data_IF_018640830762
#
_entry.id   IF_018640830762
#
_cell.length_a   1.000
_cell.length_b   1.000
_cell.length_c   1.000
_cell.angle_alpha   90.00
_cell.angle_beta   90.00
_cell.angle_gamma   90.00
#
_symmetry.space_group_name_H-M   'P 1'
#
loop_
_entity.id
_entity.type
_entity.pdbx_description
1 polymer ?
#
# COMPACT_ATOMS: atom_id res chain seq x y z
N UNK A 1 -45.40 -0.91 38.95
CA UNK A 1 -44.83 -1.61 38.49
C UNK A 1 -43.65 -1.84 37.80
N UNK A 2 -42.18 -2.47 38.45
CA UNK A 2 -40.63 -2.14 37.88
C UNK A 2 -40.80 -2.97 36.88
N UNK A 3 -40.49 -3.23 35.44
CA UNK A 3 -39.59 -3.68 34.65
C UNK A 3 -38.07 -2.73 34.37
N UNK A 4 -37.35 -3.13 35.18
CA UNK A 4 -35.43 -2.99 34.88
C UNK A 4 -35.54 -4.25 33.88
N UNK A 5 -35.25 -3.25 32.56
CA UNK A 5 -34.00 -3.49 32.01
C UNK A 5 -32.69 -3.62 32.18
N UNK A 6 -32.83 -5.41 31.43
CA UNK A 6 -31.77 -6.26 32.47
C UNK A 6 -30.59 -5.67 31.17
N UNK A 7 -29.58 -4.85 31.77
CA UNK A 7 -28.75 -4.46 30.86
C UNK A 7 -27.51 -5.58 30.80
N UNK A 8 -27.58 -6.47 30.19
CA UNK A 8 -26.68 -7.85 30.35
C UNK A 8 -25.28 -7.49 29.73
N UNK A 9 -24.43 -6.81 30.88
CA UNK A 9 -22.80 -6.71 31.11
C UNK A 9 -22.71 -8.39 30.65
N UNK A 10 -22.43 -9.09 29.37
CA UNK A 10 -21.91 -10.07 28.65
C UNK A 10 -20.37 -9.65 29.54
N UNK A 11 -20.04 -10.11 30.56
CA UNK A 11 -18.54 -11.13 30.83
C UNK A 11 -18.06 -11.73 30.01
N UNK A 12 -17.94 -12.04 28.92
CA UNK A 12 -17.57 -12.95 27.79
C UNK A 12 -16.28 -13.02 28.04
N UNK A 13 -15.66 -14.39 28.76
CA UNK A 13 -14.26 -14.81 27.99
C UNK A 13 -13.68 -13.68 27.16
N UNK A 14 -12.25 -13.50 27.03
CA UNK A 14 -11.46 -12.71 25.82
C UNK A 14 -11.80 -13.40 24.54
N UNK A 15 -12.35 -12.56 23.74
CA UNK A 15 -12.78 -12.96 22.16
C UNK A 15 -11.58 -13.55 21.76
N UNK A 16 -11.42 -14.32 21.21
CA UNK A 16 -10.39 -15.05 20.36
C UNK A 16 -10.03 -13.71 19.24
N UNK A 17 -8.29 -13.59 18.86
CA UNK A 17 -8.22 -13.12 17.50
C UNK A 17 -8.81 -13.07 16.50
N UNK A 18 -9.19 -14.29 15.97
CA UNK A 18 -10.66 -14.63 14.94
C UNK A 18 -12.19 -13.97 15.49
N UNK A 19 -12.60 -13.66 16.75
CA UNK A 19 -13.53 -12.88 16.93
C UNK A 19 -13.56 -11.62 17.08
N UNK A 20 -12.04 -10.77 17.64
CA UNK A 20 -11.92 -9.76 17.53
C UNK A 20 -11.91 -8.73 15.61
N UNK A 21 -11.19 -9.29 15.04
CA UNK A 21 -11.02 -9.60 13.75
C UNK A 21 -12.66 -9.47 13.28
N UNK A 22 -13.23 -10.28 13.36
CA UNK A 22 -14.51 -9.79 12.36
C UNK A 22 -15.69 -9.24 13.22
N UNK A 23 -15.24 -8.85 14.68
CA UNK A 23 -15.76 -7.40 15.03
C UNK A 23 -15.56 -6.71 14.85
N UNK A 24 -14.28 -6.56 14.65
CA UNK A 24 -13.92 -4.74 13.99
C UNK A 24 -14.27 -4.56 12.52
N UNK A 25 -13.97 -5.79 11.73
CA UNK A 25 -14.48 -6.03 10.20
C UNK A 25 -16.00 -5.32 10.30
N UNK A 26 -17.01 -6.39 10.81
CA UNK A 26 -18.28 -5.48 10.89
C UNK A 26 -18.30 -4.24 11.94
N UNK A 27 -17.56 -4.19 12.84
CA UNK A 27 -17.82 -2.22 12.66
C UNK A 27 -17.89 -1.51 11.75
N UNK A 28 -16.69 -1.72 10.70
CA UNK A 28 -15.98 -0.95 9.87
C UNK A 28 -17.20 -1.16 8.70
N UNK A 29 -17.65 -2.13 8.26
CA UNK A 29 -18.40 -2.21 7.44
C UNK A 29 -20.46 -1.46 8.51
N UNK A 30 -20.47 -1.54 9.17
CA UNK A 30 -21.39 -0.71 9.97
C UNK A 30 -21.39 0.96 9.28
N UNK A 31 -19.88 1.32 9.49
CA UNK A 31 -19.89 2.74 8.81
C UNK A 31 -18.70 3.22 7.66
N UNK A 32 -18.78 2.26 7.05
CA UNK A 32 -18.35 2.45 5.66
C UNK A 32 -18.55 1.22 4.72
N UNK A 33 -18.83 1.67 3.20
CA UNK A 33 -18.64 1.05 2.20
C UNK A 33 -17.30 0.83 1.25
N UNK A 34 -17.02 -0.58 1.39
CA UNK A 34 -15.76 -0.79 1.03
C UNK A 34 -16.31 -2.03 -0.33
N UNK A 35 -15.11 -2.17 -1.44
CA UNK A 35 -15.25 -2.46 -2.79
C UNK A 35 -14.99 -3.54 -2.69
N UNK A 36 -14.11 -4.52 -1.91
CA UNK A 36 -14.37 -5.53 -1.62
C UNK A 36 -14.99 -5.65 -0.50
N UNK A 37 -15.67 -7.24 -0.34
CA UNK A 37 -16.02 -7.70 0.83
C UNK A 37 -15.03 -8.13 1.94
N UNK A 38 -13.79 -8.68 1.45
CA UNK A 38 -12.80 -8.50 2.30
C UNK A 38 -11.67 -7.51 3.29
N UNK A 39 -12.00 -6.46 2.61
CA UNK A 39 -11.04 -4.78 2.53
C UNK A 39 -11.58 -4.86 4.01
N UNK A 40 -12.73 -4.86 4.55
CA UNK A 40 -13.03 -4.86 6.39
C UNK A 40 -11.87 -5.44 6.87
N UNK A 41 -11.50 -7.00 6.83
CA UNK A 41 -11.22 -7.96 7.25
C UNK A 41 -9.45 -7.49 7.28
N UNK A 42 -9.18 -7.07 6.43
CA UNK A 42 -7.97 -6.29 6.19
C UNK A 42 -7.22 -5.36 6.98
N UNK A 43 -8.61 -4.21 7.04
CA UNK A 43 -7.98 -3.01 8.01
C UNK A 43 -8.37 -3.70 9.13
N UNK A 44 -8.72 -4.67 9.85
CA UNK A 44 -9.10 -5.04 10.74
C UNK A 44 -7.82 -6.05 11.65
N UNK A 45 -7.08 -6.65 10.06
CA UNK A 45 -5.61 -7.24 10.77
C UNK A 45 -4.51 -6.08 10.73
N UNK A 46 -4.58 -5.34 9.66
CA UNK A 46 -3.84 -3.84 9.68
C UNK A 46 -3.90 -3.35 11.69
N UNK A 47 -5.42 -3.34 11.54
CA UNK A 47 -5.50 -2.46 13.19
C UNK A 47 -4.64 -3.10 14.24
N UNK A 48 -5.13 -4.57 14.53
CA UNK A 48 -4.41 -5.10 15.27
C UNK A 48 -2.77 -5.35 15.12
N UNK A 49 -2.38 -5.09 14.07
CA UNK A 49 -0.78 -4.79 13.64
C UNK A 49 -0.50 -3.63 14.64
N UNK A 50 -1.14 -2.74 14.51
CA UNK A 50 -0.62 -1.84 15.25
C UNK A 50 -0.33 -1.85 16.70
N UNK A 51 -0.89 -2.64 17.79
CA UNK A 51 -0.77 -2.96 18.94
C UNK A 51 1.22 -3.90 18.79
N UNK A 52 1.49 -4.69 17.80
CA UNK A 52 2.36 -5.59 18.15
C UNK A 52 4.02 -5.47 16.11
N UNK A 53 3.44 -4.08 15.91
CA UNK A 53 4.53 -3.58 14.63
C UNK A 53 5.57 -3.96 14.60
N UNK A 54 6.24 -3.43 16.02
CA UNK A 54 7.82 -3.32 16.48
C UNK A 54 8.13 -4.69 16.68
N UNK A 55 7.63 -6.32 16.42
CA UNK A 55 8.29 -7.30 16.65
C UNK A 55 8.31 -7.64 14.79
N UNK A 56 7.44 -6.99 13.87
CA UNK A 56 7.88 -7.28 13.03
C UNK A 56 9.09 -6.67 11.67
N UNK A 57 9.18 -6.85 11.03
CA UNK A 57 10.61 -6.21 10.40
C UNK A 57 9.90 -4.90 9.04
N UNK A 58 8.57 -5.34 9.00
CA UNK A 58 7.82 -4.49 7.77
C UNK A 58 6.61 -4.36 8.33
N UNK A 59 5.90 -3.54 7.69
CA UNK A 59 5.04 -2.78 7.73
C UNK A 59 4.04 -1.83 6.93
N UNK A 60 3.29 -2.90 6.11
CA UNK A 60 2.44 -2.31 5.04
C UNK A 60 1.39 -1.11 5.49
N UNK A 61 1.48 -0.13 4.64
CA UNK A 61 0.47 1.19 4.49
C UNK A 61 -0.74 0.69 4.54
N UNK A 62 -1.78 1.41 5.18
CA UNK A 62 -3.33 1.51 4.62
C UNK A 62 -3.68 2.39 3.91
N UNK A 63 -3.93 2.29 3.04
CA UNK A 63 -4.39 3.21 1.45
C UNK A 63 -5.95 3.38 1.46
N UNK A 64 -7.15 4.59 1.97
CA UNK A 64 -7.66 4.54 1.36
C UNK A 64 -8.10 6.06 0.25
N UNK A 65 -7.96 5.69 -1.34
CA UNK A 65 -8.39 5.91 -2.50
C UNK A 65 -9.30 6.21 -3.01
N UNK A 66 -9.97 7.73 -3.82
CA UNK A 66 -10.81 7.70 -4.46
C UNK A 66 -11.06 8.43 -5.93
N UNK A 67 -11.35 8.23 -6.91
CA UNK A 67 -11.45 9.48 -7.86
C UNK A 67 -12.20 10.38 -7.79
N UNK A 68 -13.18 10.40 -6.48
CA UNK A 68 -14.15 11.80 -6.25
C UNK A 68 -14.04 11.94 -5.02
N UNK A 69 -14.52 13.39 -4.67
CA UNK A 69 -14.68 13.63 -3.16
C UNK A 69 -15.75 12.82 -2.51
N UNK A 70 -15.78 12.41 -1.56
CA UNK A 70 -17.59 12.10 -0.69
C UNK A 70 -17.65 10.66 -0.75
N UNK A 71 -16.57 9.85 -0.80
CA UNK A 71 -16.67 8.31 -1.17
C UNK A 71 -16.23 8.03 0.97
N UNK A 72 -16.19 8.51 1.26
CA UNK A 72 -16.07 8.05 2.67
C UNK A 72 -14.82 7.84 3.46
N UNK A 73 -13.50 7.99 2.53
CA UNK A 73 -12.46 8.31 3.18
C UNK A 73 -12.02 8.47 4.42
N UNK A 74 -12.37 10.18 4.85
CA UNK A 74 -11.79 10.78 5.95
C UNK A 74 -12.94 10.32 7.22
N UNK A 75 -14.40 9.51 7.21
CA UNK A 75 -14.54 8.81 8.33
C UNK A 75 -13.86 7.51 8.34
N UNK A 76 -14.24 6.63 7.00
CA UNK A 76 -13.67 5.37 7.61
C UNK A 76 -12.36 5.71 8.29
N UNK A 77 -11.16 6.54 7.94
CA UNK A 77 -9.59 6.59 8.72
C UNK A 77 -9.99 7.34 10.25
N UNK A 78 -11.47 7.73 10.17
CA UNK A 78 -11.16 8.13 11.47
C UNK A 78 -11.81 6.68 12.72
N UNK A 79 -12.57 5.88 12.06
CA UNK A 79 -13.17 4.80 13.20
C UNK A 79 -11.49 4.03 12.78
N UNK A 80 -10.67 3.70 11.89
CA UNK A 80 -9.41 2.75 11.92
C UNK A 80 -8.76 3.77 13.09
N UNK A 81 -8.33 5.23 12.91
CA UNK A 81 -7.35 5.84 13.75
C UNK A 81 -8.08 5.56 15.33
N UNK A 82 -9.53 5.22 15.21
CA UNK A 82 -9.96 5.50 17.54
C UNK A 82 -9.73 4.53 17.71
N UNK A 83 -9.41 2.84 16.62
CA UNK A 83 -9.46 1.56 16.60
C UNK A 83 -7.81 1.19 17.21
N UNK A 84 -7.12 1.89 16.32
CA UNK A 84 -5.71 1.50 16.36
C UNK A 84 -4.88 1.91 17.93
N UNK A 85 -3.80 1.68 18.03
CA UNK A 85 -3.17 1.87 19.11
C UNK A 85 -2.83 3.42 19.73
N UNK A 86 -2.74 3.61 20.76
CA UNK A 86 -3.01 5.12 20.85
C UNK A 86 -3.82 6.03 20.33
N UNK A 87 -4.77 5.57 19.79
CA UNK A 87 -6.29 5.91 18.91
C UNK A 87 -6.01 7.29 18.34
N UNK A 88 -4.63 7.39 17.38
CA UNK A 88 -4.58 8.42 16.48
C UNK A 88 -5.45 9.38 16.05
N UNK A 89 -5.47 10.75 16.54
CA UNK A 89 -6.19 11.76 15.09
C UNK A 89 -5.79 11.82 13.44
N UNK A 90 -7.03 11.58 12.71
CA UNK A 90 -6.06 12.43 11.26
C UNK A 90 -5.67 13.28 11.55
N UNK A 91 -4.58 13.73 10.80
CA UNK A 91 -3.77 14.95 10.42
C UNK A 91 -3.98 15.47 9.04
N UNK A 92 -4.24 16.40 8.71
CA UNK A 92 -4.39 17.12 7.42
C UNK A 92 -3.22 18.00 7.24
N UNK A 93 -2.43 17.75 6.35
CA UNK A 93 -1.64 18.07 5.59
C UNK A 93 -0.13 18.54 6.51
N UNK A 94 0.23 17.70 7.09
CA UNK A 94 1.24 17.61 7.74
C UNK A 94 2.63 18.02 7.36
N UNK A 95 3.59 19.01 8.22
CA UNK A 95 5.29 18.68 7.63
C UNK A 95 5.47 17.54 7.79
N UNK A 96 6.64 17.24 7.45
CA UNK A 96 7.73 16.20 7.44
C UNK A 96 8.11 16.22 8.99
N UNK A 97 8.10 17.60 9.59
CA UNK A 97 9.06 17.39 11.37
C UNK A 97 7.91 16.99 11.96
N UNK A 98 6.70 17.34 11.78
CA UNK A 98 5.51 16.86 12.48
C UNK A 98 5.68 15.17 12.32
N UNK A 99 6.00 14.60 11.31
CA UNK A 99 5.90 13.26 10.72
C UNK A 99 6.92 12.63 11.72
N UNK A 100 8.30 12.74 11.41
CA UNK A 100 9.29 12.23 12.14
C UNK A 100 10.21 12.48 13.35
N UNK A 101 9.27 13.35 14.08
CA UNK A 101 9.28 13.57 15.72
C UNK A 101 8.08 13.17 16.40
N UNK A 102 7.07 12.67 15.84
CA UNK A 102 6.15 12.30 16.34
C UNK A 102 6.28 11.11 17.47
N UNK A 103 5.90 10.81 18.61
CA UNK A 103 6.31 9.84 19.67
C UNK A 103 5.41 8.69 19.15
N UNK A 104 4.21 8.86 18.59
CA UNK A 104 3.82 7.67 18.35
C UNK A 104 4.13 7.20 16.85
N UNK A 105 4.47 6.38 16.65
CA UNK A 105 4.74 5.78 15.20
C UNK A 105 3.18 5.37 13.92
N UNK A 106 2.30 5.32 14.94
CA UNK A 106 1.07 4.77 14.00
C UNK A 106 0.03 6.13 13.77
N UNK A 107 0.14 6.39 12.38
CA UNK A 107 0.06 7.49 11.93
C UNK A 107 -0.91 7.74 11.14
N UNK A 108 -2.19 8.32 11.32
CA UNK A 108 -3.19 8.42 10.21
C UNK A 108 -3.22 9.94 9.68
N UNK A 109 -3.31 9.74 8.03
CA UNK A 109 -2.96 11.11 7.50
C UNK A 109 -4.41 11.27 6.36
N UNK A 110 -4.88 12.57 6.08
CA UNK A 110 -5.74 12.68 5.91
C UNK A 110 -5.30 13.83 4.66
N UNK A 111 -5.58 13.68 3.14
CA UNK A 111 -5.91 14.60 1.96
C UNK A 111 -4.03 15.05 1.93
N UNK A 112 -3.85 13.45 1.82
CA UNK A 112 -1.60 13.54 1.77
C UNK A 112 -1.73 13.97 0.17
N UNK A 113 -2.60 14.09 -0.22
CA UNK A 113 -2.39 14.34 -1.89
C UNK A 113 -2.28 16.27 -2.34
N UNK A 114 -2.99 16.99 -1.24
CA UNK A 114 -3.20 18.45 -1.39
C UNK A 114 -1.91 18.82 -1.28
N UNK A 115 -0.95 18.08 -0.58
CA UNK A 115 0.48 18.74 -0.98
C UNK A 115 1.23 18.62 -2.13
N UNK A 116 1.28 17.71 -2.76
CA UNK A 116 1.62 17.39 -4.30
C UNK A 116 1.62 18.70 -5.03
N UNK A 117 0.41 19.68 -5.19
CA UNK A 117 0.06 21.00 -5.83
C UNK A 117 0.17 22.19 -5.18
N UNK A 118 0.44 21.87 -3.77
CA UNK A 118 0.56 23.52 -3.04
C UNK A 118 1.96 23.49 -2.64
N UNK A 119 2.86 22.34 -2.58
CA UNK A 119 4.45 22.73 -2.39
C UNK A 119 5.10 21.46 -2.61
N UNK A 120 5.75 21.08 -3.95
CA UNK A 120 6.44 20.32 -4.33
C UNK A 120 7.69 19.82 -3.40
N UNK A 121 8.61 20.63 -2.73
CA UNK A 121 9.33 20.33 -1.93
C UNK A 121 9.24 19.78 -0.84
N UNK A 122 8.02 20.74 0.56
CA UNK A 122 7.42 19.64 1.23
C UNK A 122 6.61 18.23 0.81
N UNK A 123 5.88 18.09 0.04
CA UNK A 123 5.94 16.93 -0.83
C UNK A 123 7.00 16.15 -1.12
N UNK A 124 8.20 16.26 -1.63
CA UNK A 124 8.91 15.44 -1.20
C UNK A 124 9.57 15.11 0.08
N UNK A 125 9.67 16.22 0.98
CA UNK A 125 10.27 15.43 2.13
C UNK A 125 9.30 14.77 2.96
N UNK A 126 7.71 15.05 3.16
CA UNK A 126 6.76 14.09 3.74
C UNK A 126 6.99 12.76 3.05
N UNK A 127 6.84 12.59 1.47
CA UNK A 127 7.13 11.39 0.81
C UNK A 127 9.00 10.87 1.45
N UNK A 128 9.25 11.56 1.73
CA UNK A 128 10.87 11.38 1.95
C UNK A 128 11.01 10.17 3.54
N UNK A 129 9.62 10.60 4.21
CA UNK A 129 9.59 10.18 5.78
C UNK A 129 8.99 8.51 5.95
N UNK A 130 7.66 8.96 4.43
CA UNK A 130 6.90 7.79 4.44
C UNK A 130 7.64 6.71 3.92
N UNK A 131 8.33 6.87 2.82
CA UNK A 131 9.10 5.81 2.18
C UNK A 131 10.25 4.99 3.01
N UNK A 132 10.77 6.01 3.92
CA UNK A 132 11.53 5.29 5.19
C UNK A 132 10.95 4.66 6.11
N UNK A 133 9.86 5.23 6.09
CA UNK A 133 8.83 4.42 7.68
C UNK A 133 8.13 2.94 7.77
N UNK A 134 8.30 1.94 6.34
CA UNK A 134 7.88 1.08 6.38
C UNK A 134 8.92 -0.05 6.56
N UNK A 135 9.98 -0.25 7.04
CA UNK A 135 10.96 -0.98 7.06
C UNK A 135 11.41 -0.66 8.62
N UNK A 136 11.79 -1.67 9.12
CA UNK A 136 12.62 -1.40 10.75
C UNK A 136 13.55 -0.78 10.54
N UNK A 137 14.28 -0.08 11.23
CA UNK A 137 15.77 0.81 11.19
C UNK A 137 15.92 1.96 9.88
N UNK A 138 14.54 2.11 9.48
CA UNK A 138 13.94 3.57 9.03
C UNK A 138 14.48 5.05 9.79
N UNK A 139 15.24 5.45 9.18
CA UNK A 139 15.70 6.36 9.88
C UNK A 139 15.24 7.81 8.94
N UNK A 140 15.25 9.13 9.20
CA UNK A 140 15.85 10.00 8.52
C UNK A 140 16.32 11.10 9.27
N UNK A 141 17.70 11.72 8.61
CA UNK A 141 18.15 12.22 9.20
C UNK A 141 18.10 13.80 9.07
N UNK A 142 18.00 14.76 10.60
CA UNK A 142 17.85 16.15 10.22
C UNK A 142 18.88 16.75 11.17
N UNK A 143 19.66 17.74 10.72
CA UNK A 143 20.47 18.97 11.57
C UNK A 143 19.85 19.52 12.51
N UNK A 144 20.03 19.32 14.24
CA UNK A 144 18.92 20.09 14.78
C UNK A 144 20.56 20.99 15.64
N UNK A 145 19.92 21.72 16.53
CA UNK A 145 20.66 22.87 17.20
C UNK A 145 21.31 22.15 18.28
N UNK A 146 22.62 21.78 18.53
CA UNK A 146 23.09 21.80 19.73
C UNK A 146 23.13 22.46 21.13
N UNK A 147 23.13 22.45 22.00
CA UNK A 147 23.67 23.19 23.30
C UNK A 147 24.43 24.23 23.50
N UNK A 148 25.41 24.07 22.36
CA UNK A 148 26.40 24.85 21.78
C UNK A 148 26.47 25.88 21.14
N UNK A 149 25.45 25.95 20.44
CA UNK A 149 24.88 26.66 19.27
C UNK A 149 25.25 26.37 17.44
N UNK A 150 26.03 25.06 17.51
CA UNK A 150 26.17 24.26 16.48
C UNK A 150 25.36 23.41 15.42
N UNK A 151 24.69 23.04 14.74
CA UNK A 151 23.99 22.19 14.03
C UNK A 151 24.57 20.68 13.88
N UNK A 152 23.71 19.67 14.39
CA UNK A 152 24.47 18.26 14.27
C UNK A 152 23.23 17.13 13.95
N UNK A 153 23.86 16.36 12.87
CA UNK A 153 22.82 15.36 12.24
C UNK A 153 22.44 14.85 13.77
N UNK A 154 21.06 14.87 13.42
CA UNK A 154 19.85 13.59 13.94
C UNK A 154 19.39 12.69 13.53
N UNK A 155 19.42 11.17 13.52
CA UNK A 155 18.52 10.41 13.16
C UNK A 155 17.10 10.12 13.97
N UNK A 156 16.18 10.22 13.15
CA UNK A 156 14.67 9.98 13.87
C UNK A 156 14.15 8.79 13.27
N UNK A 157 13.96 7.65 13.89
CA UNK A 157 13.07 6.79 13.49
C UNK A 157 11.85 7.13 13.26
N UNK A 158 11.66 6.36 12.39
CA UNK A 158 10.46 6.23 11.21
C UNK A 158 9.65 5.46 11.15
N UNK A 159 10.10 4.24 11.03
CA UNK A 159 9.62 3.11 11.37
C UNK A 159 8.01 2.76 12.01
N UNK A 160 7.20 2.39 11.58
CA UNK A 160 5.85 2.04 12.10
C UNK A 160 4.26 2.15 11.31
N UNK A 161 2.80 2.14 11.82
CA UNK A 161 1.71 1.90 10.53
C UNK A 161 1.84 2.84 10.22
N UNK A 162 1.30 3.38 9.07
CA UNK A 162 0.73 4.99 9.05
C UNK A 162 -0.88 4.13 7.47
N UNK A 163 -1.90 5.21 7.63
CA UNK A 163 -3.01 5.03 7.10
C UNK A 163 -3.32 5.90 6.69
N UNK A 164 -3.12 6.33 5.42
CA UNK A 164 -3.12 7.41 4.33
C UNK A 164 -4.89 7.55 3.62
N UNK A 165 -5.22 8.95 3.11
CA UNK A 165 -6.31 9.14 2.67
C UNK A 165 -5.64 9.79 1.33
N UNK A 166 -6.43 10.30 -0.11
CA UNK A 166 -6.35 11.15 -0.69
C UNK A 166 -7.22 10.59 -2.11
N UNK A 167 -7.04 12.03 -3.34
CA UNK A 167 -8.12 11.75 -4.24
C UNK A 167 -6.77 11.07 -5.03
N UNK A 168 -5.85 11.62 -5.36
CA UNK A 168 -4.84 11.54 -6.06
C UNK A 168 -3.71 10.71 -5.57
N UNK A 169 -2.71 10.23 -6.69
CA UNK A 169 -1.96 8.87 -6.29
C UNK A 169 -0.66 9.34 -5.20
N UNK A 170 -0.55 8.74 -4.37
CA UNK A 170 0.83 8.38 -3.54
C UNK A 170 2.44 8.10 -4.98
N UNK A 171 3.03 8.51 -4.37
CA UNK A 171 4.39 8.16 -5.32
C UNK A 171 4.11 6.81 -5.68
N UNK A 172 4.65 6.48 -6.88
CA UNK A 172 5.13 5.15 -7.43
C UNK A 172 5.65 3.75 -6.10
N UNK A 173 6.88 4.71 -5.86
CA UNK A 173 7.90 3.82 -4.75
C UNK A 173 6.66 4.00 -3.53
N UNK A 174 5.57 4.63 -2.75
CA UNK A 174 5.00 4.80 -1.99
C UNK A 174 3.61 3.90 -2.05
N UNK A 175 3.56 3.32 -3.78
CA UNK A 175 2.22 2.53 -3.76
C UNK A 175 2.31 0.96 -3.50
N UNK A 176 3.57 0.84 -3.85
CA UNK A 176 3.90 -0.71 -3.85
C UNK A 176 4.42 -1.38 -2.23
N UNK A 177 4.13 -0.25 -1.59
CA UNK A 177 4.56 -0.41 -0.13
C UNK A 177 2.79 0.11 0.78
N UNK A 178 2.56 0.14 -0.08
CA UNK A 178 0.27 0.20 0.56
C UNK A 178 -0.11 -1.01 0.33
N UNK A 179 -1.50 -1.47 1.34
CA UNK A 179 -2.89 -1.62 1.04
C UNK A 179 -3.78 -0.85 0.44
N UNK A 180 -4.13 -1.08 -0.93
CA UNK A 180 -4.95 -0.20 -1.29
C UNK A 180 -5.93 -0.70 -1.12
N UNK A 181 -7.37 0.42 -1.16
CA UNK A 181 -8.58 -0.05 -1.10
C UNK A 181 -9.08 0.98 -1.56
N UNK A 182 -9.89 0.89 -3.15
CA UNK A 182 -10.46 2.11 -3.89
C UNK A 182 -11.64 2.39 -3.37
N UNK A 183 -12.10 3.15 -2.58
CA UNK A 183 -13.15 3.83 -2.19
C UNK A 183 -14.21 4.18 -3.18
N UNK A 184 -15.29 3.71 -3.32
CA UNK A 184 -16.24 4.11 -4.10
C UNK A 184 -17.44 5.00 -3.56
N UNK A 185 -18.38 5.86 -3.82
CA UNK A 185 -19.31 6.16 -2.75
C UNK A 185 -20.42 5.02 -2.73
N UNK A 186 -20.81 4.84 -1.76
CA UNK A 186 -22.20 4.24 -0.81
C UNK A 186 -22.90 3.92 -1.69
N UNK A 187 -23.40 2.94 -1.78
CA UNK A 187 -24.97 2.34 -2.85
C UNK A 187 -26.02 2.94 -1.99
N UNK A 188 -26.24 2.91 -0.95
CA UNK A 188 -26.79 3.34 0.06
C UNK A 188 -26.27 4.74 1.26
N UNK A 189 -27.10 5.01 1.67
CA UNK A 189 -26.89 5.73 2.96
C UNK A 189 -26.47 5.10 3.84
N UNK A 190 -25.20 5.28 4.71
CA UNK A 190 -25.12 4.68 5.71
C UNK A 190 -25.04 5.53 7.15
N UNK A 191 -25.80 4.69 8.21
CA UNK A 191 -25.44 5.20 9.80
C UNK A 191 -24.59 6.54 10.07
N UNK A 192 -24.95 7.73 10.45
CA UNK A 192 -23.75 8.44 10.90
C UNK A 192 -22.83 7.87 11.91
N UNK A 193 -21.50 7.65 11.60
CA UNK A 193 -20.57 7.89 12.09
C UNK A 193 -20.59 9.06 13.77
N UNK A 194 -20.81 8.50 14.78
CA UNK A 194 -20.49 9.56 15.91
C UNK A 194 -19.92 8.73 17.51
N UNK A 195 -18.41 8.68 16.79
CA UNK A 195 -17.42 8.60 18.06
C UNK A 195 -17.50 8.07 19.46
N UNK A 196 -18.55 9.45 19.72
CA UNK A 196 -18.97 9.31 20.94
C UNK A 196 -20.07 8.05 21.63
N UNK A 197 -20.56 7.99 20.92
CA UNK A 197 -21.54 6.81 21.42
C UNK A 197 -20.99 5.71 21.18
N UNK A 198 -20.24 5.58 20.19
CA UNK A 198 -18.88 4.38 19.87
C UNK A 198 -18.48 4.06 21.18
N UNK A 199 -17.82 5.01 22.07
CA UNK A 199 -16.85 5.36 22.73
C UNK A 199 -16.38 3.87 23.77
N UNK A 200 -17.81 3.26 24.17
CA UNK A 200 -17.58 2.00 24.85
C UNK A 200 -17.22 0.55 24.43
N UNK A 201 -17.55 0.83 22.94
CA UNK A 201 -17.39 -0.54 22.05
C UNK A 201 -15.94 -0.23 21.54
N UNK A 202 -15.72 0.70 21.08
CA UNK A 202 -14.35 0.70 20.51
C UNK A 202 -13.26 1.17 21.68
N UNK A 203 -13.34 1.21 23.35
CA UNK A 203 -12.76 1.13 24.45
C UNK A 203 -12.31 -0.78 24.66
N UNK A 204 -13.92 -1.18 24.54
CA UNK A 204 -13.34 -2.51 24.79
C UNK A 204 -12.72 -3.03 23.65
N UNK A 205 -13.04 -2.92 22.61
CA UNK A 205 -11.73 -3.75 21.71
C UNK A 205 -10.61 -3.10 21.74
N UNK A 206 -9.94 -1.69 22.19
CA UNK A 206 -8.88 -1.57 22.12
C UNK A 206 -8.08 -2.31 22.98
N UNK A 207 -9.11 -2.56 24.12
CA UNK A 207 -8.24 -2.78 25.59
C UNK A 207 -8.47 -4.84 24.84
N UNK A 208 -8.98 -5.55 24.30
CA UNK A 208 -9.29 -6.38 24.44
C UNK A 208 -7.73 -6.82 23.42
N UNK A 209 -7.44 -6.33 22.30
CA UNK A 209 -6.74 -6.15 21.11
C UNK A 209 -5.46 -6.12 22.13
N UNK A 210 -5.40 -4.94 23.25
CA UNK A 210 -3.86 -4.91 23.78
C UNK A 210 -3.90 -5.79 24.54
N UNK A 211 -4.93 -6.73 25.29
CA UNK A 211 -4.81 -7.99 26.13
C UNK A 211 -4.12 -8.76 25.27
N UNK A 212 -5.13 -9.56 24.26
CA UNK A 212 -5.02 -10.48 23.76
C UNK A 212 -3.20 -10.26 23.26
N UNK A 213 -2.67 -9.04 22.16
CA UNK A 213 -1.55 -8.80 21.63
C UNK A 213 -0.35 -9.02 23.51
N UNK A 214 -0.65 -8.67 24.26
CA UNK A 214 0.30 -8.61 25.24
C UNK A 214 0.57 -10.61 25.43
N UNK A 215 -0.76 -11.12 26.13
CA UNK A 215 -0.68 -12.65 26.21
C UNK A 215 -0.30 -13.54 25.08
N UNK A 216 -0.05 -12.39 23.93
CA UNK A 216 0.29 -13.68 22.72
C UNK A 216 1.75 -13.32 22.42
N UNK A 217 2.59 -12.39 22.83
CA UNK A 217 3.81 -11.50 22.85
C UNK A 217 4.83 -13.07 22.26
N UNK A 218 4.82 -13.96 22.59
CA UNK A 218 6.20 -14.75 22.30
C UNK A 218 5.64 -15.81 21.49
N UNK A 219 4.17 -15.92 20.84
CA UNK A 219 3.58 -16.92 20.01
C UNK A 219 3.96 -15.61 18.42
N UNK A 220 3.59 -14.27 18.70
CA UNK A 220 3.59 -13.73 17.65
C UNK A 220 5.22 -13.51 16.67
N UNK A 221 6.26 -13.15 17.85
CA UNK A 221 7.35 -13.11 17.62
C UNK A 221 7.93 -14.79 17.33
N UNK A 222 7.53 -15.80 17.77
CA UNK A 222 8.23 -16.88 17.15
C UNK A 222 7.21 -17.24 16.28
N UNK A 223 6.64 -17.08 15.51
CA UNK A 223 5.85 -17.36 14.65
C UNK A 223 6.11 -16.84 13.08
N UNK A 224 6.34 -15.78 13.39
CA UNK A 224 6.88 -14.45 12.44
C UNK A 224 8.55 -14.83 12.28
N UNK A 225 9.78 -15.30 13.30
CA UNK A 225 10.78 -15.68 13.36
C UNK A 225 11.03 -17.07 12.65
N UNK A 226 10.13 -17.65 12.46
CA UNK A 226 10.12 -19.72 11.98
C UNK A 226 9.14 -19.62 10.53
N UNK A 227 9.29 -18.23 10.14
CA UNK A 227 7.95 -18.19 8.78
C UNK A 227 9.18 -18.63 7.74
N UNK A 228 8.76 -19.47 7.01
CA UNK A 228 10.21 -19.93 5.61
C UNK A 228 10.84 -19.08 4.56
N UNK A 229 11.43 -18.72 4.29
CA UNK A 229 12.13 -17.43 2.92
C UNK A 229 11.15 -17.42 2.24
N UNK A 230 9.87 -18.42 1.77
CA UNK A 230 9.19 -17.96 0.75
C UNK A 230 7.77 -18.55 1.65
N UNK A 231 6.55 -17.95 1.74
CA UNK A 231 5.21 -17.98 2.03
C UNK A 231 4.50 -18.73 0.68
N UNK A 232 4.30 -19.82 0.39
CA UNK A 232 3.72 -20.17 -0.69
C UNK A 232 2.15 -19.50 -1.06
N UNK A 233 1.45 -19.27 0.03
CA UNK A 233 0.21 -18.50 -0.45
C UNK A 233 0.72 -17.21 -0.37
N UNK A 234 2.03 -16.43 -0.41
CA UNK A 234 2.18 -15.00 -1.35
C UNK A 234 3.15 -14.88 -2.45
N UNK A 235 3.43 -16.49 -2.92
CA UNK A 235 4.08 -16.55 -3.83
C UNK A 235 4.05 -16.24 -5.10
N UNK A 236 2.78 -16.08 -5.31
CA UNK A 236 2.40 -15.00 -6.62
C UNK A 236 2.03 -13.42 -6.49
N UNK A 237 2.81 -12.91 -5.68
CA UNK A 237 2.81 -11.49 -5.54
C UNK A 237 4.45 -11.00 -5.84
N UNK A 238 4.44 -9.63 -5.87
CA UNK A 238 6.01 -9.32 -6.06
C UNK A 238 6.65 -9.31 -4.47
N UNK A 239 8.04 -8.93 -4.61
CA UNK A 239 8.64 -9.27 -2.74
C UNK A 239 8.01 -8.04 -2.07
N UNK A 240 7.52 -6.89 -2.55
CA UNK A 240 7.56 -6.17 -1.77
C UNK A 240 6.24 -6.03 -0.97
N UNK A 241 5.16 -6.68 -1.73
CA UNK A 241 3.66 -6.84 -1.37
C UNK A 241 4.00 -7.98 -0.35
N UNK A 242 4.91 -9.17 -0.71
CA UNK A 242 4.78 -10.36 0.58
C UNK A 242 5.57 -9.71 1.71
N UNK A 243 6.65 -8.64 1.81
CA UNK A 243 7.28 -8.52 3.00
C UNK A 243 6.17 -7.27 3.47
N UNK A 244 5.43 -6.71 2.84
CA UNK A 244 4.30 -5.93 3.81
C UNK A 244 2.81 -6.95 4.44
N UNK A 245 3.15 -7.91 3.57
CA UNK A 245 2.12 -8.90 3.83
C UNK A 245 2.32 -9.74 5.09
N UNK A 246 3.38 -10.58 5.24
CA UNK A 246 3.81 -11.68 6.25
C UNK A 246 3.20 -10.99 7.34
N UNK A 247 3.78 -9.84 8.30
CA UNK A 247 2.85 -9.66 9.52
C UNK A 247 1.04 -10.13 9.86
N UNK A 248 0.78 -9.43 8.27
CA UNK A 248 -1.16 -9.90 8.63
C UNK A 248 -1.24 -11.37 8.53
N UNK A 249 -0.42 -11.67 7.56
CA UNK A 249 -0.78 -13.28 7.33
C UNK A 249 0.08 -14.17 8.43
N UNK A 250 0.75 -13.91 9.47
CA UNK A 250 1.18 -14.18 11.06
C UNK A 250 -0.40 -14.46 11.58
N UNK A 251 -0.75 -13.21 11.90
CA UNK A 251 -1.95 -12.68 12.66
C UNK A 251 -3.00 -13.30 12.12
N UNK A 252 -3.27 -13.64 10.41
CA UNK A 252 -4.48 -13.90 9.94
C UNK A 252 -4.21 -15.77 10.55
N UNK A 253 -3.00 -16.08 10.83
CA UNK A 253 -2.62 -17.64 10.83
C UNK A 253 -2.96 -18.01 12.45
N UNK A 254 -2.85 -17.24 13.64
CA UNK A 254 -2.54 -17.17 14.89
C UNK A 254 -4.53 -16.94 14.68
N UNK A 255 -4.67 -16.48 14.40
CA UNK A 255 -6.04 -16.51 14.72
C UNK A 255 -7.14 -17.49 14.21
N UNK A 256 -6.95 -18.04 13.09
CA UNK A 256 -7.22 -19.02 12.54
C UNK A 256 -7.03 -20.52 13.45
N UNK A 257 -6.21 -20.85 13.89
CA UNK A 257 -4.96 -21.86 15.09
C UNK A 257 -6.09 -21.80 16.19
N UNK A 258 -6.59 -20.34 16.64
CA UNK A 258 -7.61 -20.06 18.10
C UNK A 258 -9.13 -20.97 17.73
N UNK A 259 -9.60 -20.59 16.18
CA UNK A 259 -10.94 -21.19 16.19
C UNK A 259 -10.92 -22.28 14.95
N UNK A 260 -11.36 -23.37 15.87
CA UNK A 260 -11.80 -24.57 15.31
C UNK A 260 -12.70 -24.49 14.08
N UNK A 261 -13.53 -23.61 13.93
CA UNK A 261 -14.76 -23.17 13.23
C UNK A 261 -15.34 -22.11 13.01
N UNK A 262 -15.57 -22.00 11.27
CA UNK A 262 -15.71 -20.86 11.09
C UNK A 262 -14.85 -20.17 9.85
N UNK A 263 -15.26 -18.91 9.26
CA UNK A 263 -14.80 -18.99 7.89
C UNK A 263 -13.05 -18.35 8.34
N UNK A 264 -11.85 -19.03 7.47
CA UNK A 264 -10.57 -18.60 7.73
C UNK A 264 -10.36 -17.50 7.39
N UNK A 265 -9.52 -16.68 8.69
CA UNK A 265 -9.17 -15.43 8.04
C UNK A 265 -8.29 -15.19 7.21
N UNK A 266 -7.32 -16.15 7.32
CA UNK A 266 -6.00 -15.99 6.12
C UNK A 266 -6.65 -16.11 4.89
N UNK A 267 -8.02 -16.93 4.73
CA UNK A 267 -8.16 -17.09 3.10
C UNK A 267 -8.64 -16.17 3.03
N UNK A 268 -9.39 -14.98 3.47
CA UNK A 268 -10.40 -14.28 3.52
C UNK A 268 -9.36 -12.58 3.48
N UNK A 269 -8.21 -12.73 4.25
CA UNK A 269 -7.10 -11.85 3.95
C UNK A 269 -6.20 -12.02 2.37
N UNK A 270 -6.02 -13.43 2.17
CA UNK A 270 -5.19 -13.64 1.06
C UNK A 270 -6.18 -13.25 -0.23
N UNK A 271 -7.64 -12.77 0.03
CA UNK A 271 -8.50 -12.22 -0.97
C UNK A 271 -8.62 -10.79 -1.09
N UNK A 272 -8.11 -10.31 0.02
CA UNK A 272 -8.07 -8.69 0.06
C UNK A 272 -7.38 -8.23 -0.28
N UNK A 273 -5.93 -9.13 0.03
CA UNK A 273 -4.49 -8.46 -0.87
C UNK A 273 -4.34 -8.44 -1.95
N UNK A 274 -5.11 -9.72 -2.41
CA UNK A 274 -4.84 -10.13 -3.98
C UNK A 274 -6.11 -8.84 -4.95
N UNK A 275 -7.00 -8.14 -4.12
CA UNK A 275 -7.89 -7.01 -4.65
C UNK A 275 -6.79 -6.05 -4.53
N UNK A 276 -5.95 -5.74 -3.22
CA UNK A 276 -5.22 -4.93 -3.27
C UNK A 276 -4.15 -4.44 -4.63
N UNK A 277 -3.58 -5.87 -4.61
CA UNK A 277 -2.55 -6.00 -5.62
C UNK A 277 -2.76 -5.99 -7.25
N UNK A 278 -4.38 -5.88 -7.44
CA UNK A 278 -5.05 -5.98 -8.77
C UNK A 278 -5.41 -4.10 -8.82
N UNK A 279 -5.50 -3.27 -7.39
CA UNK A 279 -5.48 -1.90 -8.05
C UNK A 279 -4.15 -1.27 -8.27
N UNK A 280 -3.12 -2.09 -8.16
CA UNK A 280 -1.74 -1.40 -8.32
C UNK A 280 -2.02 -0.62 -9.83
N UNK A 281 -1.74 0.65 -9.89
CA UNK A 281 -1.69 1.41 -11.24
C UNK A 281 -0.07 1.32 -11.52
N UNK A 282 -0.33 1.08 -12.94
CA UNK A 282 0.92 1.03 -13.22
C UNK A 282 1.76 2.47 -13.50
N UNK A 283 3.00 2.44 -13.01
CA UNK A 283 4.01 3.44 -12.94
C UNK A 283 3.70 4.77 -14.73
N UNK A 284 4.21 5.68 -14.46
CA UNK A 284 4.06 6.65 -16.00
C UNK A 284 5.58 5.76 -16.78
N UNK A 285 6.35 4.53 -16.04
CA UNK A 285 7.52 4.17 -17.15
C UNK A 285 6.86 3.13 -17.52
N UNK A 286 5.77 2.01 -17.18
CA UNK A 286 5.48 0.84 -17.38
C UNK A 286 4.03 1.40 -18.41
N UNK A 287 3.65 2.49 -18.15
CA UNK A 287 2.55 2.88 -19.02
C UNK A 287 2.96 3.49 -20.48
N UNK A 288 4.53 3.64 -20.17
CA UNK A 288 4.91 3.77 -22.02
C UNK A 288 5.81 2.93 -22.42
N UNK A 289 6.15 2.03 -21.49
CA UNK A 289 6.79 0.55 -22.19
C UNK A 289 6.03 -0.10 -22.57
N UNK A 290 4.67 -0.37 -22.37
CA UNK A 290 3.82 -1.56 -23.01
C UNK A 290 3.07 -0.85 -23.77
N UNK A 291 2.88 -0.32 -24.70
CA UNK A 291 2.74 0.53 -26.27
C UNK A 291 3.86 -0.13 -26.68
N UNK A 292 5.14 0.00 -26.46
CA UNK A 292 6.41 0.28 -26.96
C UNK A 292 6.84 -1.03 -27.19
N UNK A 293 6.77 -2.20 -25.97
CA UNK A 293 7.01 -3.95 -26.07
C UNK A 293 5.55 -4.00 -27.20
N UNK A 294 4.62 -3.39 -26.99
CA UNK A 294 3.07 -4.17 -28.11
C UNK A 294 3.97 -3.73 -29.58
N UNK A 295 4.54 -2.59 -29.95
CA UNK A 295 5.08 -2.35 -31.34
C UNK A 295 5.71 -2.81 -31.51
N UNK A 296 7.19 -3.24 -30.57
CA UNK A 296 8.02 -4.00 -30.96
C UNK A 296 7.68 -5.52 -30.98
N UNK A 297 6.63 -6.14 -30.73
CA UNK A 297 6.11 -7.32 -30.45
C UNK A 297 5.42 -7.48 -32.28
N UNK A 298 4.57 -6.61 -32.32
CA UNK A 298 4.37 -6.58 -33.77
C UNK A 298 5.60 -6.72 -35.15
N UNK A 299 6.22 -5.49 -34.79
CA UNK A 299 7.45 -5.54 -35.46
C UNK A 299 8.16 -6.80 -36.00
N UNK A 300 8.53 -7.49 -34.66
CA UNK A 300 9.47 -8.72 -34.93
C UNK A 300 8.51 -9.65 -35.60
N UNK A 301 7.23 -9.87 -35.39
CA UNK A 301 6.33 -10.75 -36.25
C UNK A 301 6.92 -12.56 -35.60
N UNK A 302 7.11 -13.15 -36.27
CA UNK A 302 7.59 -14.47 -36.39
C UNK A 302 9.14 -14.13 -36.12
N UNK A 303 9.90 -13.42 -36.88
CA UNK A 303 11.27 -13.20 -37.10
C UNK A 303 12.08 -13.29 -35.27
N UNK A 304 13.27 -14.10 -35.63
CA UNK A 304 14.07 -13.39 -34.20
C UNK A 304 14.60 -12.15 -33.83
N UNK A 305 14.90 -11.68 -35.12
CA UNK A 305 15.48 -9.98 -35.04
C UNK A 305 14.86 -9.44 -36.14
N UNK A 306 14.66 -8.27 -35.89
CA UNK A 306 14.60 -7.07 -36.78
C UNK A 306 14.78 -5.42 -36.44
N UNK A 307 15.50 -5.02 -37.52
CA UNK A 307 16.32 -3.91 -37.61
C UNK A 307 15.06 -2.79 -37.65
N UNK A 308 14.45 -1.61 -37.23
CA UNK A 308 13.16 -0.67 -37.57
C UNK A 308 14.35 0.51 -37.48
N UNK A 309 14.16 1.37 -37.97
CA UNK A 309 14.92 2.97 -38.10
C UNK A 309 14.33 3.84 -37.11
N UNK A 310 15.45 4.63 -36.67
CA UNK A 310 14.72 5.38 -35.34
C UNK A 310 13.42 5.94 -35.48
N UNK A 311 13.10 6.36 -37.38
CA UNK A 311 11.99 7.65 -37.30
C UNK A 311 10.98 6.94 -37.49
N UNK A 312 10.89 5.62 -37.90
CA UNK A 312 10.02 4.78 -37.94
C UNK A 312 9.45 4.48 -36.71
N UNK A 313 10.10 4.11 -35.88
CA UNK A 313 9.78 3.33 -34.63
C UNK A 313 9.27 4.83 -33.95
N UNK A 314 9.47 5.99 -33.69
CA UNK A 314 9.35 7.36 -33.22
C UNK A 314 8.09 7.69 -33.63
N UNK A 315 7.56 7.33 -35.19
CA UNK A 315 5.97 7.61 -35.94
C UNK A 315 5.07 6.36 -35.06
N UNK A 316 5.72 5.12 -34.80
CA UNK A 316 4.45 4.12 -34.39
C UNK A 316 4.63 4.79 -32.94
N UNK A 317 5.28 5.49 -32.29
CA UNK A 317 5.19 5.36 -30.90
C UNK A 317 4.24 6.58 -30.73
N UNK A 318 4.22 7.64 -31.47
CA UNK A 318 3.85 8.66 -31.40
C UNK A 318 2.29 8.52 -32.53
N UNK A 319 1.63 7.55 -32.40
CA UNK A 319 0.05 6.92 -32.74
C UNK A 319 -0.36 6.68 -31.75
N UNK A 320 0.19 5.78 -30.49
CA UNK A 320 0.08 5.37 -29.35
C UNK A 320 0.01 5.48 -28.16
N UNK A 321 -1.35 5.17 -27.48
CA UNK A 321 -1.40 6.48 -26.68
C UNK A 321 -0.30 6.23 -25.52
N UNK A 322 -0.01 7.05 -24.35
CA UNK A 322 0.79 7.50 -23.46
C UNK A 322 2.51 7.60 -24.34
N UNK A 323 2.80 7.38 -25.06
CA UNK A 323 4.36 7.79 -25.92
C UNK A 323 3.65 8.73 -26.65
N UNK A 324 3.17 9.69 -26.97
CA UNK A 324 2.82 11.03 -27.69
C UNK A 324 4.09 12.26 -27.76
N UNK A 325 4.64 11.99 -26.23
CA UNK A 325 5.85 12.36 -25.74
C UNK A 325 6.99 12.02 -26.49
N UNK A 326 6.81 10.78 -26.81
CA UNK A 326 8.35 10.24 -27.70
C UNK A 326 8.12 10.83 -29.00
N UNK A 327 8.32 12.14 -29.37
CA UNK A 327 8.32 12.68 -30.93
C UNK A 327 9.38 12.78 -31.33
N UNK A 328 10.37 12.24 -30.83
CA UNK A 328 12.01 12.07 -31.87
C UNK A 328 12.62 11.05 -31.31
N UNK A 329 13.73 10.57 -32.43
CA UNK A 329 14.97 9.71 -32.10
C UNK A 329 15.86 10.30 -30.66
N UNK A 330 15.99 11.06 -30.24
CA UNK A 330 16.75 11.59 -28.96
C UNK A 330 15.75 11.31 -27.60
N UNK A 331 14.53 11.49 -27.47
CA UNK A 331 13.37 11.07 -26.66
C UNK A 331 13.58 9.38 -26.72
N UNK A 332 13.38 8.44 -27.59
CA UNK A 332 13.02 7.52 -27.67
C UNK A 332 14.41 7.13 -27.53
N UNK A 333 15.83 7.41 -27.81
CA UNK A 333 16.86 6.91 -26.87
C UNK A 333 16.60 7.09 -25.45
N UNK A 334 16.50 8.45 -24.80
CA UNK A 334 16.33 8.33 -23.70
C UNK A 334 15.53 7.75 -22.78
N UNK A 335 14.77 7.06 -23.67
CA UNK A 335 14.00 6.29 -22.62
C UNK A 335 14.36 4.65 -23.11
N UNK A 336 14.57 4.90 -23.96
CA UNK A 336 14.99 2.68 -24.18
C UNK A 336 16.39 2.39 -23.56
N UNK A 337 17.24 3.34 -24.00
CA UNK A 337 18.45 3.30 -22.92
C UNK A 337 17.93 2.71 -21.13
N UNK A 338 17.00 3.04 -20.54
CA UNK A 338 17.08 2.29 -19.23
C UNK A 338 16.04 1.08 -19.67
N UNK A 339 16.16 0.31 -20.84
CA UNK A 339 15.76 -1.22 -21.00
C UNK A 339 16.90 -2.11 -22.14
N UNK A 340 17.94 -1.12 -21.97
CA UNK A 340 18.99 -1.93 -22.54
C UNK A 340 18.65 -1.80 -23.84
N UNK A 341 18.13 -0.87 -24.63
CA UNK A 341 18.18 -1.23 -25.78
C UNK A 341 18.65 0.22 -26.27
N UNK A 342 19.41 0.51 -27.09
CA UNK A 342 20.04 1.23 -27.74
C UNK A 342 20.54 1.54 -29.34
N UNK A 343 20.37 2.73 -29.86
CA UNK A 343 20.25 2.71 -31.20
C UNK A 343 21.54 2.32 -31.86
N UNK A 344 21.69 1.63 -33.27
CA UNK A 344 22.53 0.70 -33.89
C UNK A 344 22.86 1.85 -35.50
N UNK A 345 23.56 2.01 -35.57
CA UNK A 345 23.94 1.34 -37.12
C UNK A 345 22.83 0.53 -38.20
N UNK A 346 22.21 1.05 -39.01
CA UNK A 346 21.78 -0.09 -39.75
C UNK A 346 22.71 -1.30 -40.52
N UNK A 347 22.47 -1.85 -41.16
CA UNK A 347 23.51 -2.54 -42.27
C UNK A 347 24.47 -2.08 -43.41
N UNK A 348 23.43 -1.22 -43.85
CA UNK A 348 23.76 -0.20 -45.07
C UNK A 348 24.63 0.72 -45.17
N UNK A 349 24.52 1.36 -43.28
CA UNK A 349 25.27 2.10 -42.77
C UNK A 349 24.21 3.85 -43.16
N UNK A 350 22.91 3.76 -43.80
CA UNK A 350 21.93 5.00 -44.09
C UNK A 350 21.28 5.50 -43.16
N UNK A 351 21.26 4.95 -41.95
CA UNK A 351 20.24 5.36 -41.13
C UNK A 351 20.92 4.65 -39.66
N UNK A 352 20.48 4.97 -38.72
CA UNK A 352 20.10 4.62 -36.63
C UNK A 352 18.80 4.33 -36.86
N UNK A 353 19.17 3.34 -36.12
CA UNK A 353 17.69 2.32 -35.82
C UNK A 353 18.27 0.99 -34.71
N UNK A 354 16.73 0.61 -34.23
CA UNK A 354 16.96 -0.54 -33.23
C UNK A 354 16.85 -1.88 -33.63
N UNK A 355 17.96 -3.20 -33.14
CA UNK A 355 17.40 -4.35 -33.30
C UNK A 355 16.55 -4.72 -32.06
N UNK A 356 15.38 -5.07 -32.69
CA UNK A 356 14.65 -5.74 -31.77
C UNK A 356 14.71 -7.12 -31.55
N UNK A 357 14.67 -7.97 -31.02
CA UNK A 357 15.25 -9.25 -31.08
C UNK A 357 13.89 -9.65 -30.22
N UNK A 358 13.24 -10.85 -30.57
CA UNK A 358 12.49 -11.78 -29.52
C UNK A 358 13.10 -11.78 -27.91
N UNK A 359 14.15 -12.47 -27.83
CA UNK A 359 14.54 -12.30 -25.93
C UNK A 359 14.40 -11.45 -25.43
N UNK A 360 14.50 -9.58 -26.39
CA UNK A 360 14.21 -8.60 -25.45
C UNK A 360 13.30 -8.49 -25.31
N UNK A 361 12.01 -8.37 -26.20
CA UNK A 361 10.94 -8.73 -26.06
C UNK A 361 9.78 -9.31 -25.20
N UNK A 362 10.64 -10.75 -25.22
CA UNK A 362 10.10 -11.95 -23.94
C UNK A 362 10.39 -11.48 -23.06
N UNK A 363 11.59 -11.19 -22.54
CA UNK A 363 12.32 -10.53 -20.75
C UNK A 363 11.35 -9.39 -20.55
N UNK A 364 11.56 -8.38 -21.25
CA UNK A 364 10.92 -6.97 -20.91
C UNK A 364 9.76 -7.16 -20.72
N UNK A 365 9.16 -8.38 -21.53
CA UNK A 365 7.45 -8.55 -21.39
C UNK A 365 7.34 -9.45 -19.98
N UNK A 366 8.19 -10.48 -19.70
CA UNK A 366 8.06 -11.21 -18.45
C UNK A 366 8.43 -10.51 -17.48
N UNK A 367 8.96 -9.40 -17.12
CA UNK A 367 9.08 -8.37 -16.18
C UNK A 367 8.12 -7.11 -16.14
N UNK A 368 7.47 -6.77 -17.36
CA UNK A 368 6.48 -5.59 -17.16
C UNK A 368 5.21 -6.41 -18.30
N UNK A 369 4.43 -7.27 -17.50
CA UNK A 369 3.74 -7.95 -18.20
C UNK A 369 2.11 -6.81 -18.47
N UNK A 370 1.59 -6.81 -19.62
CA UNK A 370 0.81 -5.80 -20.26
C UNK A 370 -0.78 -6.52 -19.63
N UNK A 371 -1.72 -5.74 -19.06
CA UNK A 371 -2.31 -5.58 -18.82
C UNK A 371 -3.40 -6.36 -19.79
N UNK A 372 -4.14 -7.32 -19.39
CA UNK A 372 -5.48 -8.13 -20.73
C UNK A 372 -4.11 -8.64 -21.84
N UNK A 373 -3.55 -8.96 -21.96
CA UNK A 373 -2.92 -9.66 -23.30
C UNK A 373 -2.71 -11.32 -23.33
#
# INVERSE_FOLDING_TARGET
>A
MNDTLNVGILTGKPSGLADLIDEIAQLINRYSSLPNEHDALLAACWIIQTYCYEWFQYCGYLALRSATPRCGKSRTLRLIGALCLGSPKPMTTPTAAVLFRNPSKVLILDEVDRLRNADKEKFGDVMGVLNAGYEKGGVVQRNVPSKGGDWVPKAFDVYGPKALAGIEFLTDTLADRTFMIPMRRAPRRLPRLNLRHLQSEINRLCSDIQTWVKEHQTQIETAYDQLPDSLECLARFDDRLQDIAEPLVVLASLADEERSEGPAILLRLLGAISAAAEQREPCAREMTLWPILKIAKVRIGDNLKVFVPSNEFVECCTLADATDWIDSPRKLAGFLRNFDLRPRESPDGQCRGYWLTREWVEEWQSQYPIPHD
#
